data_IF_539414153062
#
_entry.id   IF_539414153062
#
_cell.length_a   1.000
_cell.length_b   1.000
_cell.length_c   1.000
_cell.angle_alpha   90.00
_cell.angle_beta   90.00
_cell.angle_gamma   90.00
#
_symmetry.space_group_name_H-M   'P 1'
#
loop_
_entity.id
_entity.type
_entity.pdbx_description
1 polymer ?
#
# COMPACT_ATOMS: atom_id res chain seq x y z
N UNK A 1 2.04 14.34 7.84
CA UNK A 1 3.14 13.83 9.63
C UNK A 1 1.95 12.74 9.79
N UNK A 2 2.03 11.18 9.23
CA UNK A 2 1.44 10.13 10.29
C UNK A 2 1.30 9.88 11.79
N UNK A 3 1.40 10.99 12.45
CA UNK A 3 2.17 10.77 13.90
C UNK A 3 0.94 10.09 14.91
N UNK A 4 0.09 10.02 14.89
CA UNK A 4 -0.98 9.22 15.38
C UNK A 4 -1.29 7.80 15.46
N UNK A 5 -0.84 7.25 13.91
CA UNK A 5 -0.95 6.07 13.42
C UNK A 5 0.47 5.09 14.17
N UNK A 6 -0.05 3.91 14.74
CA UNK A 6 0.90 2.86 15.12
C UNK A 6 1.15 1.82 13.88
N UNK A 7 2.19 1.88 12.96
CA UNK A 7 2.85 1.62 11.87
C UNK A 7 4.10 0.53 12.33
N UNK A 8 3.95 0.09 11.65
CA UNK A 8 5.41 -1.06 11.52
C UNK A 8 6.07 -0.69 10.94
N UNK A 9 7.39 -1.52 11.26
CA UNK A 9 8.52 -0.32 10.19
C UNK A 9 8.05 -0.70 8.64
N UNK A 10 7.78 -1.97 8.45
CA UNK A 10 7.51 -2.44 7.49
C UNK A 10 6.33 -1.30 6.54
N UNK A 11 5.45 -1.08 7.49
CA UNK A 11 4.19 -0.03 6.81
C UNK A 11 4.75 1.18 6.70
N UNK A 12 5.63 1.76 7.49
CA UNK A 12 6.12 2.93 7.38
C UNK A 12 7.36 3.40 5.97
N UNK A 13 8.15 1.89 5.53
CA UNK A 13 8.77 1.79 4.17
C UNK A 13 7.72 1.53 3.31
N UNK A 14 7.03 1.11 3.36
CA UNK A 14 5.84 0.87 2.32
C UNK A 14 4.99 2.21 1.62
N UNK A 15 4.78 3.01 3.46
CA UNK A 15 4.09 4.00 3.20
C UNK A 15 5.15 5.11 2.10
N UNK A 16 6.34 5.22 2.56
CA UNK A 16 6.72 6.65 2.26
C UNK A 16 6.92 5.81 0.72
N UNK A 17 7.35 4.77 -0.18
CA UNK A 17 7.67 4.57 -1.00
C UNK A 17 6.19 4.95 -1.91
N UNK A 18 4.94 4.73 -1.46
CA UNK A 18 3.83 5.13 -2.51
C UNK A 18 3.51 6.06 -2.43
N UNK A 19 4.18 6.65 -1.43
CA UNK A 19 4.21 8.62 -1.47
C UNK A 19 4.87 8.61 -2.18
N UNK A 20 6.14 8.57 -2.47
CA UNK A 20 7.22 9.04 -3.41
C UNK A 20 6.33 8.28 -5.33
N UNK A 21 6.04 7.62 -5.33
CA UNK A 21 5.29 6.82 -6.04
C UNK A 21 4.37 7.56 -6.94
N UNK A 22 3.42 8.24 -6.40
CA UNK A 22 2.12 8.77 -6.36
C UNK A 22 2.57 10.54 -6.76
N UNK A 23 2.92 11.01 -7.38
CA UNK A 23 3.90 12.38 -7.15
C UNK A 23 2.29 13.47 -7.16
N UNK A 24 1.25 12.73 -7.46
CA UNK A 24 0.23 13.50 -8.04
C UNK A 24 -0.48 14.41 -6.87
N UNK A 25 0.04 15.50 -6.81
CA UNK A 25 -1.15 16.84 -5.63
C UNK A 25 -2.11 17.00 -5.25
N UNK A 26 -2.67 16.29 -6.08
CA UNK A 26 -4.34 15.99 -5.66
C UNK A 26 -5.21 15.23 -5.46
N UNK A 27 -4.07 13.79 -4.93
CA UNK A 27 -4.31 12.49 -4.76
C UNK A 27 -3.59 12.49 -3.34
N UNK A 28 -5.07 12.46 -1.82
CA UNK A 28 -4.43 12.34 -0.81
C UNK A 28 -3.69 10.62 -0.57
N UNK A 29 -3.54 10.61 0.52
CA UNK A 29 -2.59 9.59 0.66
C UNK A 29 -3.55 8.45 1.11
N UNK A 30 -4.60 8.53 1.73
CA UNK A 30 -5.24 7.18 1.84
C UNK A 30 -5.91 6.63 0.18
N UNK A 31 -6.37 6.98 -0.79
CA UNK A 31 -6.23 7.38 -2.49
C UNK A 31 -5.13 6.55 -2.99
N UNK A 32 -4.06 7.08 -2.67
CA UNK A 32 -2.44 6.61 -2.97
C UNK A 32 -2.34 5.03 -2.76
N UNK A 33 -2.84 4.76 -1.08
CA UNK A 33 -2.20 3.63 -0.88
C UNK A 33 -3.93 2.55 -1.33
N UNK A 34 -4.87 2.99 -1.61
CA UNK A 34 -5.32 2.24 -2.07
C UNK A 34 -5.72 1.88 -3.82
N UNK A 35 -5.17 3.17 -4.63
CA UNK A 35 -4.28 2.79 -5.39
C UNK A 35 -3.23 1.36 -5.73
N UNK A 36 -2.49 1.93 -5.19
CA UNK A 36 -1.53 0.60 -4.82
C UNK A 36 -1.83 -0.78 -4.74
N UNK A 37 -2.86 -0.73 -3.71
CA UNK A 37 -3.33 -2.17 -3.57
C UNK A 37 -3.97 -2.43 -4.95
N UNK A 38 -4.99 -1.75 -5.34
CA UNK A 38 -5.84 -1.88 -6.67
C UNK A 38 -4.76 -2.66 -8.02
N UNK A 39 -3.04 -1.97 -8.12
CA UNK A 39 -2.40 -2.21 -8.90
C UNK A 39 -1.61 -3.68 -8.74
N UNK A 40 -1.35 -3.71 -7.22
CA UNK A 40 -0.92 -4.78 -7.03
C UNK A 40 -1.87 -6.61 -6.65
N UNK A 41 -3.50 -5.54 -6.70
CA UNK A 41 -4.35 -6.59 -6.60
C UNK A 41 -4.13 -7.80 -8.13
N UNK A 42 -4.36 -6.55 -9.36
CA UNK A 42 -3.87 -6.76 -10.61
C UNK A 42 -2.81 -7.58 -11.27
N UNK A 43 -1.95 -7.19 -10.45
CA UNK A 43 -1.10 -8.04 -11.25
C UNK A 43 -1.09 -9.37 -10.99
N UNK A 44 -1.49 -9.70 -9.66
CA UNK A 44 -1.65 -11.10 -9.09
C UNK A 44 -2.65 -11.92 -10.22
N UNK A 45 -3.62 -10.98 -10.16
CA UNK A 45 -5.01 -12.02 -10.55
C UNK A 45 -4.53 -11.96 -12.53
N UNK A 46 -3.44 -10.94 -12.91
CA UNK A 46 -3.14 -10.88 -14.71
C UNK A 46 -1.78 -11.69 -14.53
N UNK A 47 -1.43 -12.40 -13.66
CA UNK A 47 -0.34 -13.13 -13.40
C UNK A 47 0.91 -13.06 -14.32
N UNK A 48 0.66 -11.17 -14.04
CA UNK A 48 1.50 -10.19 -14.05
C UNK A 48 2.75 -10.47 -12.75
N UNK A 49 3.83 -12.15 -13.45
CA UNK A 49 5.04 -12.08 -12.70
C UNK A 49 5.55 -13.00 -13.06
N UNK A 50 6.96 -13.39 -13.34
CA UNK A 50 7.89 -14.26 -13.77
C UNK A 50 8.41 -15.10 -13.06
N UNK A 51 8.26 -15.10 -11.65
CA UNK A 51 8.74 -15.91 -10.65
C UNK A 51 7.98 -15.87 -9.41
N UNK A 52 7.93 -17.38 -8.97
CA UNK A 52 7.67 -17.31 -7.64
C UNK A 52 8.07 -16.60 -6.56
N UNK A 53 8.95 -16.19 -6.68
CA UNK A 53 9.63 -15.22 -5.77
C UNK A 53 9.17 -13.78 -5.78
N UNK A 54 8.93 -13.40 -7.07
CA UNK A 54 8.08 -11.67 -7.42
C UNK A 54 6.47 -12.24 -7.07
N UNK A 55 5.95 -12.95 -7.35
CA UNK A 55 4.42 -13.44 -6.85
C UNK A 55 4.30 -13.32 -5.01
N UNK A 56 5.14 -13.65 -4.63
CA UNK A 56 5.17 -13.63 -2.84
C UNK A 56 5.59 -12.40 -2.26
N UNK A 57 7.07 -11.21 -3.20
CA UNK A 57 7.01 -9.89 -3.11
C UNK A 57 5.71 -9.42 -3.25
N UNK A 58 4.64 -9.48 -4.25
CA UNK A 58 4.00 -8.61 -4.43
C UNK A 58 2.76 -9.10 -3.70
N UNK A 59 2.37 -10.47 -3.37
CA UNK A 59 1.21 -10.82 -1.98
C UNK A 59 1.68 -10.13 -0.70
N UNK A 60 2.94 -10.02 -0.55
CA UNK A 60 3.22 -9.46 0.76
C UNK A 60 3.36 -7.60 0.98
N UNK A 61 3.91 -7.48 -0.60
CA UNK A 61 3.27 -5.74 -0.16
C UNK A 61 2.02 -5.55 -0.68
N UNK A 62 0.82 -6.26 -1.46
CA UNK A 62 -0.33 -6.41 -1.09
C UNK A 62 -1.43 -6.24 0.53
N UNK A 63 -0.50 -7.21 1.11
CA UNK A 63 -0.96 -7.60 2.18
C UNK A 63 -0.40 -6.67 3.09
N UNK A 64 0.61 -5.87 3.18
CA UNK A 64 0.74 -4.15 4.03
C UNK A 64 0.17 -2.89 3.41
N UNK A 65 -0.16 -3.48 2.43
CA UNK A 65 -1.01 -2.07 1.80
C UNK A 65 -2.27 -2.40 2.40
N UNK A 66 -2.99 -3.10 2.37
CA UNK A 66 -3.84 -3.42 3.38
C UNK A 66 -4.24 -3.40 4.54
N UNK A 67 -3.20 -3.89 4.97
CA UNK A 67 -3.11 -3.32 6.75
C UNK A 67 -3.19 -1.93 7.21
N UNK A 68 -2.32 -1.21 5.78
CA UNK A 68 -2.11 0.05 6.62
C UNK A 68 -3.50 0.82 5.77
N UNK A 69 -4.23 0.40 5.00
CA UNK A 69 -5.11 1.00 4.45
C UNK A 69 -6.54 0.88 5.64
N UNK A 70 -6.57 0.22 6.59
CA UNK A 70 -7.23 -0.39 7.49
C UNK A 70 -6.83 0.21 8.17
N UNK A 71 -5.98 0.97 8.30
CA UNK A 71 -5.71 1.58 9.56
C UNK A 71 -5.61 2.93 9.33
N UNK A 72 -5.81 3.31 8.44
CA UNK A 72 -6.20 4.91 7.68
C UNK A 72 -7.47 4.93 7.85
N UNK A 73 -8.05 3.89 7.75
CA UNK A 73 -9.87 3.82 7.28
C UNK A 73 -10.05 4.14 8.83
N UNK A 74 -9.32 3.27 9.83
CA UNK A 74 -10.15 3.34 11.45
C UNK A 74 -9.52 4.69 12.16
N UNK A 75 -8.38 5.65 11.67
CA UNK A 75 -8.60 6.64 11.99
C UNK A 75 -9.05 7.73 11.63
N UNK A 76 -9.93 7.53 10.17
CA UNK A 76 -10.79 8.42 10.01
C UNK A 76 -12.12 8.13 10.26
N UNK A 77 -12.21 7.39 11.30
CA UNK A 77 -13.48 7.07 11.65
C UNK A 77 -13.69 7.72 14.10
N UNK A 78 -12.42 8.11 13.89
CA UNK A 78 -12.44 9.44 15.21
C UNK A 78 -12.37 10.31 15.15
#
# INVERSE_FOLDING_TARGET
MYTALHLSAEEREIARRVDNYFKTPHMNFRDKVFNALLIAQHELESHHFSTEDEKLKIIYFRNTLYSLLKKLDSANMR
#
